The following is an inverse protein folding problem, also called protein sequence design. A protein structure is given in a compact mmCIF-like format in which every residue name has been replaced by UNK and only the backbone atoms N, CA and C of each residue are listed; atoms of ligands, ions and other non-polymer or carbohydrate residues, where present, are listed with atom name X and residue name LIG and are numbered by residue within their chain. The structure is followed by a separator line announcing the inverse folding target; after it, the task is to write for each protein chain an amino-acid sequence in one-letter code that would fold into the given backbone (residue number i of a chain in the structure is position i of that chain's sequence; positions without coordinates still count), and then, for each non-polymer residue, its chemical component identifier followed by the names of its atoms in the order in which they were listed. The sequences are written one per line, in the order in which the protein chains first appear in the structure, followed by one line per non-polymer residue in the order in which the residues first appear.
data_IF_638657185493
#
_entry.id   IF_638657185493
#
_cell.length_a   1.000
_cell.length_b   1.000
_cell.length_c   1.000
_cell.angle_alpha   90.00
_cell.angle_beta   90.00
_cell.angle_gamma   90.00
#
_symmetry.space_group_name_H-M   'P 1'
#
loop_
_entity.id
_entity.type
_entity.pdbx_description
1 polymer ?
#
# COMPACT_ATOMS: atom_id res chain seq x y z
N UNK A 1 -2.70 -30.47 -4.52
CA UNK A 1 -3.47 -30.85 -3.02
C UNK A 1 -3.98 -29.51 -3.00
N UNK A 2 -5.89 -29.85 -3.48
CA UNK A 2 -7.09 -28.21 -2.73
C UNK A 2 -7.03 -27.84 -1.13
N UNK A 3 -6.27 -26.54 -1.55
CA UNK A 3 -6.43 -25.99 -0.04
C UNK A 3 -7.47 -24.90 0.05
N UNK A 4 -8.61 -25.24 1.02
CA UNK A 4 -9.59 -24.33 1.37
C UNK A 4 -9.39 -22.98 2.12
N UNK A 5 -9.76 -21.89 1.70
CA UNK A 5 -9.56 -20.70 2.44
C UNK A 5 -11.39 -20.28 2.70
N UNK A 6 -11.81 -19.83 4.28
CA UNK A 6 -12.58 -19.63 4.45
C UNK A 6 -13.02 -18.04 3.88
N UNK A 7 -13.70 -17.44 3.02
CA UNK A 7 -14.12 -16.28 2.75
C UNK A 7 -15.45 -15.83 3.09
N UNK A 8 -15.43 -14.17 3.62
CA UNK A 8 -16.49 -13.91 4.16
C UNK A 8 -17.59 -13.74 2.77
N UNK A 9 -18.79 -13.45 3.31
CA UNK A 9 -20.24 -12.82 2.27
C UNK A 9 -19.55 -11.68 1.68
N UNK A 10 -19.31 -10.76 2.20
CA UNK A 10 -18.48 -9.38 2.09
C UNK A 10 -17.12 -9.68 0.63
N UNK A 11 -15.97 -10.41 1.33
CA UNK A 11 -15.23 -10.75 0.17
C UNK A 11 -15.75 -11.97 -1.01
N UNK A 12 -16.56 -12.37 -0.79
CA UNK A 12 -17.00 -13.05 -1.90
C UNK A 12 -18.08 -12.19 -2.89
N UNK A 13 -18.86 -11.69 -2.43
CA UNK A 13 -19.72 -10.38 -3.17
C UNK A 13 -18.21 -9.65 -3.77
N UNK A 14 -17.17 -9.02 -3.27
CA UNK A 14 -16.46 -8.32 -4.03
C UNK A 14 -15.44 -8.91 -5.26
N UNK A 15 -15.62 -10.33 -4.95
CA UNK A 15 -14.65 -10.94 -6.22
C UNK A 15 -15.92 -11.61 -7.03
N UNK A 16 -17.27 -11.41 -6.81
CA UNK A 16 -17.82 -11.58 -8.16
C UNK A 16 -18.34 -10.55 -8.75
N UNK A 17 -18.21 -9.12 -8.39
CA UNK A 17 -18.12 -8.01 -8.72
C UNK A 17 -16.69 -7.67 -9.79
N UNK A 18 -15.82 -7.96 -9.14
CA UNK A 18 -14.58 -7.81 -10.33
C UNK A 18 -14.32 -9.03 -11.22
N UNK A 19 -15.05 -9.71 -10.87
CA UNK A 19 -14.86 -11.05 -11.94
C UNK A 19 -15.83 -10.22 -13.19
N UNK A 20 -17.38 -9.85 -12.87
CA UNK A 20 -17.60 -9.08 -13.88
C UNK A 20 -17.22 -7.99 -14.41
N UNK A 21 -16.33 -7.39 -14.12
CA UNK A 21 -15.64 -6.05 -14.43
C UNK A 21 -14.59 -6.79 -15.48
N UNK A 22 -14.04 -7.49 -14.87
CA UNK A 22 -12.83 -8.40 -16.07
C UNK A 22 -13.80 -8.54 -17.44
N UNK A 23 -14.93 -9.38 -17.24
CA UNK A 23 -15.15 -10.06 -18.44
C UNK A 23 -16.15 -8.83 -19.14
N UNK A 24 -16.49 -7.56 -18.95
CA UNK A 24 -17.19 -6.40 -19.63
C UNK A 24 -16.16 -5.92 -20.03
N UNK A 25 -14.53 -5.52 -19.76
CA UNK A 25 -13.73 -4.59 -20.07
C UNK A 25 -12.97 -5.47 -21.00
N UNK A 26 -12.71 -6.88 -20.76
CA UNK A 26 -11.82 -7.81 -21.61
C UNK A 26 -12.60 -8.75 -22.09
N UNK A 27 -13.57 -9.11 -21.84
CA UNK A 27 -14.24 -9.94 -22.59
C UNK A 27 -14.12 -11.45 -22.14
N UNK A 28 -12.83 -11.43 -21.34
CA UNK A 28 -12.64 -13.02 -20.91
C UNK A 28 -13.56 -13.14 -19.24
N UNK A 29 -14.04 -14.59 -19.53
CA UNK A 29 -14.36 -15.16 -18.24
C UNK A 29 -13.30 -16.01 -17.63
N UNK A 30 -12.88 -15.01 -16.13
CA UNK A 30 -11.74 -15.54 -15.12
C UNK A 30 -12.62 -16.37 -13.54
N UNK A 31 -12.20 -17.70 -13.66
CA UNK A 31 -12.87 -18.20 -12.30
C UNK A 31 -12.10 -17.14 -10.61
N UNK A 32 -13.08 -18.08 -9.67
CA UNK A 32 -12.68 -17.02 -8.48
C UNK A 32 -11.25 -17.50 -8.17
N UNK A 33 -11.13 -18.67 -8.39
CA UNK A 33 -9.57 -19.14 -7.92
C UNK A 33 -8.63 -18.45 -8.66
N UNK A 34 -8.67 -18.14 -10.34
CA UNK A 34 -7.68 -17.60 -10.54
C UNK A 34 -7.33 -15.98 -10.34
N UNK A 35 -8.55 -15.38 -10.18
CA UNK A 35 -8.61 -14.05 -9.71
C UNK A 35 -7.88 -13.87 -8.45
N UNK A 36 -8.20 -14.65 -7.27
CA UNK A 36 -7.32 -14.71 -5.85
C UNK A 36 -6.07 -15.09 -6.43
N UNK A 37 -5.35 -15.85 -7.25
CA UNK A 37 -3.98 -16.45 -7.03
C UNK A 37 -3.55 -15.53 -8.06
N UNK A 38 -4.12 -14.25 -8.68
CA UNK A 38 -3.48 -13.21 -9.61
C UNK A 38 -3.54 -12.33 -8.38
N UNK A 39 -4.31 -11.87 -7.72
CA UNK A 39 -4.31 -11.23 -6.53
C UNK A 39 -3.12 -11.06 -5.82
N UNK A 40 -3.40 -12.51 -4.91
CA UNK A 40 -1.99 -13.31 -4.00
C UNK A 40 -0.52 -13.08 -4.66
N UNK A 41 -0.69 -13.15 -6.02
CA UNK A 41 0.59 -12.98 -6.78
C UNK A 41 0.93 -11.61 -6.53
N UNK A 42 -0.01 -10.52 -7.36
CA UNK A 42 0.50 -9.09 -7.28
C UNK A 42 0.95 -8.75 -6.00
N UNK A 43 -0.26 -8.85 -4.81
CA UNK A 43 0.30 -8.16 -3.61
C UNK A 43 1.50 -8.96 -2.61
N UNK A 44 2.08 -10.31 -3.41
CA UNK A 44 3.08 -10.89 -2.79
C UNK A 44 4.90 -10.10 -3.63
N UNK A 45 4.35 -9.39 -4.99
CA UNK A 45 5.34 -8.59 -5.61
C UNK A 45 5.74 -7.81 -4.60
N UNK A 46 4.70 -6.84 -3.84
CA UNK A 46 4.36 -5.66 -3.12
C UNK A 46 4.50 -5.98 -1.42
N UNK A 47 5.29 -7.28 -1.09
CA UNK A 47 4.76 -8.14 0.07
C UNK A 47 4.90 -7.05 1.29
N UNK A 48 5.81 -6.03 1.07
CA UNK A 48 6.38 -5.08 1.97
C UNK A 48 5.18 -4.17 2.70
N UNK A 49 4.82 -3.74 1.90
CA UNK A 49 3.30 -3.02 1.53
C UNK A 49 2.22 -3.75 2.65
N UNK A 50 2.66 -5.04 1.90
CA UNK A 50 0.96 -5.60 2.23
C UNK A 50 1.32 -6.08 3.83
N UNK A 51 2.54 -6.50 4.36
CA UNK A 51 3.12 -6.77 5.79
C UNK A 51 2.56 -5.25 6.49
N UNK A 52 2.81 -4.10 5.97
CA UNK A 52 3.04 -2.97 6.83
C UNK A 52 1.44 -2.39 6.94
N UNK A 53 0.56 -2.90 5.88
CA UNK A 53 -0.82 -2.97 6.54
C UNK A 53 -1.84 -3.55 7.25
N UNK A 54 -0.98 -4.85 7.93
CA UNK A 54 -1.28 -5.27 9.31
C UNK A 54 -0.41 -4.98 10.55
N UNK A 55 0.03 -3.75 10.44
CA UNK A 55 0.85 -3.13 11.50
C UNK A 55 -0.37 -2.12 11.93
N UNK A 56 -0.82 -2.86 13.38
CA UNK A 56 -1.59 -1.52 13.84
C UNK A 56 -1.64 -0.59 14.59
N UNK A 57 0.10 0.02 14.39
CA UNK A 57 0.56 1.54 14.88
C UNK A 57 2.08 1.49 14.05
N UNK A 58 1.90 3.28 13.91
CA UNK A 58 3.02 3.91 13.35
C UNK A 58 4.36 3.20 14.14
N UNK A 59 5.36 2.65 13.95
CA UNK A 59 6.34 2.02 14.46
C UNK A 59 7.31 3.35 13.68
N UNK A 60 7.56 4.37 15.46
CA UNK A 60 8.63 4.97 14.98
C UNK A 60 10.36 4.60 15.06
N UNK A 61 10.90 5.15 14.33
CA UNK A 61 12.32 5.16 13.96
C UNK A 61 12.60 4.98 15.87
N UNK A 62 13.58 4.21 15.94
CA UNK A 62 14.34 4.02 17.34
C UNK A 62 15.55 5.36 17.18
N UNK A 63 15.63 5.83 18.28
CA UNK A 63 16.71 6.65 18.46
C UNK A 63 18.23 6.31 17.99
N UNK A 64 18.61 5.46 17.20
CA UNK A 64 20.01 5.15 16.66
C UNK A 64 19.49 5.60 15.31
N UNK A 65 18.29 4.97 14.91
CA UNK A 65 17.99 5.42 13.36
C UNK A 65 17.32 6.72 13.24
N UNK A 66 16.91 7.48 14.17
CA UNK A 66 16.66 8.83 13.80
C UNK A 66 17.96 9.51 13.99
N UNK A 67 19.09 9.00 14.66
CA UNK A 67 20.36 9.75 14.69
C UNK A 67 21.04 9.31 13.51
N UNK A 68 21.19 8.20 13.39
CA UNK A 68 21.76 7.91 11.68
C UNK A 68 21.11 8.87 10.53
N UNK A 69 20.07 9.02 10.37
CA UNK A 69 19.28 9.56 9.81
C UNK A 69 19.32 11.11 9.86
N UNK A 70 19.60 11.87 10.84
CA UNK A 70 20.06 12.80 11.07
C UNK A 70 21.66 13.26 10.61
N UNK A 71 22.31 12.05 11.03
CA UNK A 71 23.71 12.60 11.31
C UNK A 71 24.77 12.73 9.63
N UNK A 72 24.09 12.95 8.42
CA UNK A 72 24.00 13.80 7.05
C UNK A 72 23.78 14.96 7.05
N UNK A 73 22.62 15.64 8.56
CA UNK A 73 22.19 16.79 8.20
C UNK A 73 22.87 17.98 8.73
N UNK A 74 22.45 19.14 8.01
CA UNK A 74 23.16 20.43 8.75
C UNK A 74 21.93 21.52 8.84
N UNK A 75 22.34 22.27 10.21
CA UNK A 75 21.43 23.28 10.60
C UNK A 75 21.55 24.21 9.36
N UNK A 76 21.26 24.64 8.58
CA UNK A 76 21.33 26.05 7.37
C UNK A 76 21.66 27.13 8.20
N UNK A 77 20.74 27.04 9.53
CA UNK A 77 20.77 28.38 10.38
C UNK A 77 19.63 29.22 10.10
N UNK A 78 18.79 28.99 9.10
CA UNK A 78 17.72 29.94 8.54
C UNK A 78 16.52 28.56 8.86
N UNK A 79 15.89 29.27 10.23
CA UNK A 79 14.08 28.99 10.21
C UNK A 79 13.73 29.17 9.11
N UNK A 80 12.91 28.17 9.08
CA UNK A 80 11.80 28.19 7.79
C UNK A 80 10.54 27.34 8.53
N UNK A 81 9.60 28.13 8.10
CA UNK A 81 7.89 27.52 8.44
C UNK A 81 7.24 27.11 7.56
N UNK A 82 5.81 26.70 7.43
CA UNK A 82 5.08 25.63 6.91
C UNK A 82 5.03 27.26 5.52
N UNK A 83 4.35 28.58 5.98
CA UNK A 83 4.33 29.62 4.66
C UNK A 83 5.91 29.77 4.04
N UNK A 84 7.01 29.35 4.63
CA UNK A 84 8.23 29.60 3.39
C UNK A 84 8.51 28.34 2.28
N UNK A 85 7.75 27.54 2.94
CA UNK A 85 7.54 26.39 1.76
C UNK A 85 6.19 26.78 1.22
N UNK A 86 5.47 27.15 1.51
CA UNK A 86 4.17 27.08 0.50
C UNK A 86 4.46 28.33 -0.42
N UNK A 87 5.05 29.66 -0.34
CA UNK A 87 5.91 30.85 -0.80
C UNK A 87 6.66 29.55 -2.16
N UNK A 88 7.41 29.39 -1.81
CA UNK A 88 7.93 28.39 -3.04
C UNK A 88 7.44 27.50 -3.84
N UNK A 89 6.88 26.63 -3.26
CA UNK A 89 5.85 25.59 -4.15
C UNK A 89 4.41 25.12 -5.04
N UNK A 90 3.73 26.71 -4.01
CA UNK A 90 2.82 27.28 -4.64
C UNK A 90 2.63 28.83 -5.25
N UNK A 91 3.71 29.45 -4.82
CA UNK A 91 3.35 31.13 -4.77
C UNK A 91 2.35 31.81 -4.64
N UNK A 92 1.55 31.91 -3.92
CA UNK A 92 0.99 32.80 -3.37
C UNK A 92 1.40 33.92 -2.64
#
# INVERSE_FOLDING_TARGET
MSTSVKVTDTTKSRLEELQAEIRLETGRNVTQQELLERIVTSSYESKDELIDSFRDEFEPLSEEEIDRWLSGTIDSGVETKEEDIDDVLYGE
#
